data_IF_700372213262
#
_entry.id   IF_700372213262
#
_cell.length_a   1.000
_cell.length_b   1.000
_cell.length_c   1.000
_cell.angle_alpha   90.00
_cell.angle_beta   90.00
_cell.angle_gamma   90.00
#
_symmetry.space_group_name_H-M   'P 1'
#
loop_
_entity.id
_entity.type
_entity.pdbx_description
1 polymer ?
#
# COMPACT_ATOMS: atom_id res chain seq x y z
N UNK A 1 22.77 -12.96 15.34
CA UNK A 1 21.96 -12.24 16.37
C UNK A 1 20.61 -12.57 16.81
N UNK A 2 20.60 -13.09 18.19
CA UNK A 2 19.17 -13.65 17.78
C UNK A 2 18.24 -12.40 17.89
N UNK A 3 17.27 -13.07 17.34
CA UNK A 3 16.06 -11.89 17.27
C UNK A 3 15.27 -11.62 18.34
N UNK A 4 15.46 -9.96 18.89
CA UNK A 4 14.36 -10.15 20.47
C UNK A 4 12.87 -10.02 19.71
N UNK A 5 12.42 -9.68 18.49
CA UNK A 5 11.24 -10.08 18.30
C UNK A 5 10.24 -11.48 18.19
N UNK A 6 9.36 -11.11 18.93
CA UNK A 6 8.77 -12.88 19.43
C UNK A 6 7.14 -13.17 18.15
N UNK A 7 6.55 -11.51 17.97
CA UNK A 7 5.35 -11.38 17.84
C UNK A 7 5.99 -12.01 15.78
N UNK A 8 4.83 -11.92 15.60
CA UNK A 8 4.39 -12.32 14.29
C UNK A 8 3.56 -11.12 13.71
N UNK A 9 3.98 -10.11 11.75
CA UNK A 9 3.70 -9.37 11.26
C UNK A 9 2.63 -10.16 10.56
N UNK A 10 1.18 -9.25 10.39
CA UNK A 10 0.11 -10.04 9.70
C UNK A 10 0.65 -9.76 7.99
N UNK A 11 0.08 -10.83 7.36
CA UNK A 11 0.21 -10.93 5.90
C UNK A 11 -1.14 -10.59 5.48
N UNK A 12 -0.57 -10.21 3.75
CA UNK A 12 -1.76 -10.36 2.65
C UNK A 12 -1.46 -10.43 1.28
N UNK A 13 -1.94 -11.22 0.64
CA UNK A 13 -1.88 -11.81 -0.48
C UNK A 13 -2.15 -10.35 -1.82
N UNK A 14 -1.46 -10.81 -2.73
CA UNK A 14 -1.66 -10.07 -3.63
C UNK A 14 -1.12 -10.63 -5.42
N UNK A 15 -1.34 -10.57 -6.52
CA UNK A 15 -1.13 -11.03 -7.53
C UNK A 15 -0.70 -9.87 -8.17
N UNK A 16 0.18 -8.43 -8.05
CA UNK A 16 0.34 -7.19 -8.59
C UNK A 16 1.43 -7.21 -9.46
N UNK A 17 2.32 -8.44 -9.04
CA UNK A 17 3.41 -9.33 -10.05
C UNK A 17 2.90 -9.78 -11.11
N UNK A 18 1.78 -10.36 -11.23
CA UNK A 18 1.87 -11.40 -12.38
C UNK A 18 1.71 -12.60 -11.87
N UNK A 19 2.07 -12.60 -10.20
CA UNK A 19 1.66 -14.40 -9.76
C UNK A 19 0.85 -13.87 -8.27
N UNK A 20 0.43 -14.73 -7.96
CA UNK A 20 0.18 -14.81 -6.24
C UNK A 20 1.47 -15.00 -5.62
N UNK A 21 1.51 -13.82 -4.92
CA UNK A 21 2.52 -13.71 -3.50
C UNK A 21 2.20 -13.57 -2.27
N UNK A 22 2.60 -13.96 -1.20
CA UNK A 22 2.51 -13.00 0.31
C UNK A 22 3.49 -11.85 0.52
N UNK A 23 3.14 -10.94 0.70
CA UNK A 23 3.52 -9.51 1.45
C UNK A 23 3.06 -9.91 2.96
N UNK A 24 4.26 -9.20 3.57
CA UNK A 24 4.63 -8.55 4.55
C UNK A 24 3.88 -7.30 5.21
N UNK A 25 2.76 -7.15 6.24
CA UNK A 25 2.31 -5.94 6.28
C UNK A 25 3.65 -5.28 7.57
N UNK A 26 4.37 -5.13 7.13
CA UNK A 26 6.12 -4.28 7.75
C UNK A 26 5.96 -2.79 7.71
N UNK A 27 6.28 -2.46 8.98
CA UNK A 27 6.70 -0.86 8.88
C UNK A 27 8.27 -0.36 8.15
N UNK A 28 9.04 -1.42 7.75
CA UNK A 28 9.94 -1.18 6.89
C UNK A 28 9.83 -0.02 5.92
N UNK A 29 8.43 -0.33 5.09
CA UNK A 29 8.08 0.67 4.09
C UNK A 29 7.98 2.31 4.43
N UNK A 30 8.24 2.70 5.07
CA UNK A 30 8.16 3.89 5.61
C UNK A 30 9.55 4.60 5.68
N UNK A 31 10.48 3.68 5.90
CA UNK A 31 11.91 4.24 5.74
C UNK A 31 11.80 3.76 4.18
N UNK A 32 12.07 3.16 3.63
CA UNK A 32 12.05 2.82 1.83
C UNK A 32 11.24 4.01 1.31
N UNK A 33 10.11 3.89 1.69
CA UNK A 33 9.39 5.64 1.05
C UNK A 33 10.37 6.78 1.31
N UNK A 34 10.83 6.97 2.53
CA UNK A 34 11.78 8.25 2.78
C UNK A 34 13.00 8.28 1.98
N UNK A 35 13.78 6.98 1.97
CA UNK A 35 14.81 7.19 1.31
C UNK A 35 14.58 7.43 -0.10
N UNK A 36 13.81 6.42 -0.74
CA UNK A 36 13.41 6.38 -2.41
C UNK A 36 12.88 7.93 -2.75
N UNK A 37 11.66 8.29 -2.12
CA UNK A 37 10.80 9.45 -2.40
C UNK A 37 11.54 10.80 -1.73
N UNK A 38 11.94 10.59 -0.60
CA UNK A 38 12.13 11.90 0.20
C UNK A 38 10.67 12.33 1.01
N UNK A 39 10.15 10.93 1.24
CA UNK A 39 8.45 11.44 2.03
C UNK A 39 8.33 10.36 3.05
N UNK A 40 8.42 11.64 4.29
CA UNK A 40 7.71 10.89 5.70
C UNK A 40 6.26 10.39 5.53
N UNK A 41 6.01 9.53 6.63
CA UNK A 41 4.43 8.91 6.58
C UNK A 41 3.47 10.38 6.48
N UNK A 42 3.73 11.08 7.18
CA UNK A 42 3.20 12.41 7.63
C UNK A 42 2.92 13.20 6.13
N UNK A 43 3.85 13.09 5.10
CA UNK A 43 4.27 13.67 3.75
C UNK A 43 2.85 12.66 3.04
N UNK A 44 3.40 11.49 3.32
CA UNK A 44 2.45 10.69 2.53
C UNK A 44 0.52 10.63 2.51
N UNK A 45 0.61 11.04 4.00
CA UNK A 45 -1.05 11.03 4.54
C UNK A 45 -1.70 12.00 3.82
N UNK A 46 -0.68 13.16 3.85
CA UNK A 46 -1.15 14.76 3.38
C UNK A 46 -1.40 14.53 1.50
N UNK A 47 0.28 13.94 0.65
CA UNK A 47 -0.42 13.88 -0.66
C UNK A 47 -1.49 12.25 -0.94
N UNK A 48 -1.65 11.77 -0.53
CA UNK A 48 -3.10 10.84 -0.81
C UNK A 48 -4.13 11.95 -0.76
N UNK A 49 -4.10 12.61 0.13
CA UNK A 49 -5.86 13.30 0.52
C UNK A 49 -5.16 14.54 -1.19
N UNK A 50 -4.19 14.96 -1.42
CA UNK A 50 -4.08 15.95 -2.76
C UNK A 50 -4.08 15.40 -4.22
N UNK A 51 -3.35 14.17 -4.66
CA UNK A 51 -3.29 13.55 -5.60
C UNK A 51 -3.15 11.86 -5.17
N UNK A 52 -3.91 11.22 -5.40
CA UNK A 52 -4.18 9.32 -4.62
C UNK A 52 -3.25 8.74 -5.65
N UNK A 53 -3.87 9.02 -6.42
CA UNK A 53 -2.76 7.77 -7.64
C UNK A 53 -0.86 7.76 -7.72
N UNK A 54 -0.75 9.08 -7.14
CA UNK A 54 0.82 8.88 -7.62
C UNK A 54 1.27 8.85 -6.26
N UNK A 55 0.84 9.22 -5.40
CA UNK A 55 1.23 8.79 -3.39
C UNK A 55 0.99 7.33 -3.46
N UNK A 56 -0.18 6.42 -4.15
CA UNK A 56 -0.63 4.89 -4.09
C UNK A 56 0.39 4.19 -4.71
N UNK A 57 1.29 4.66 -6.12
CA UNK A 57 1.95 4.18 -6.95
C UNK A 57 3.23 4.11 -6.02
N UNK A 58 4.00 5.19 -5.47
CA UNK A 58 5.27 5.15 -4.28
C UNK A 58 4.98 4.38 -3.16
N UNK A 59 3.81 4.53 -2.82
CA UNK A 59 4.02 3.58 -1.32
C UNK A 59 3.75 1.99 -1.79
N UNK A 60 2.60 1.87 -2.80
CA UNK A 60 3.10 0.41 -3.85
C UNK A 60 4.32 0.11 -3.61
N UNK A 61 4.96 0.59 -4.62
CA UNK A 61 6.69 0.82 -4.77
C UNK A 61 7.55 0.25 -3.36
N UNK A 62 7.19 1.14 -2.37
CA UNK A 62 8.18 1.08 -1.39
C UNK A 62 7.51 -0.35 -0.48
N UNK A 63 6.02 -0.61 -0.47
CA UNK A 63 6.11 -2.05 0.26
C UNK A 63 6.60 -3.16 -0.76
N UNK A 64 6.74 -3.07 -1.90
CA UNK A 64 7.59 -4.02 -2.57
C UNK A 64 8.48 -4.94 -2.05
N UNK A 65 9.25 -3.40 -2.24
CA UNK A 65 10.55 -3.21 -1.76
C UNK A 65 11.03 -3.65 -0.37
N UNK A 66 10.25 -3.01 0.11
CA UNK A 66 10.48 -3.62 1.73
C UNK A 66 10.10 -5.02 1.50
N UNK A 67 9.47 -5.70 1.44
CA UNK A 67 9.09 -7.15 1.01
C UNK A 67 10.60 -7.86 0.01
N UNK A 68 11.62 -6.98 -0.11
CA UNK A 68 12.58 -8.03 -0.88
C UNK A 68 12.55 -7.65 -2.19
N UNK A 69 11.47 -7.25 -2.51
CA UNK A 69 11.80 -7.20 -4.03
C UNK A 69 12.43 -6.05 -4.72
N UNK A 70 13.60 -6.41 -5.84
CA UNK A 70 14.37 -5.17 -6.70
C UNK A 70 13.32 -4.75 -7.63
N UNK A 71 12.65 -3.72 -7.45
CA UNK A 71 12.08 -2.97 -8.54
C UNK A 71 12.07 -1.35 -8.32
N UNK A 72 11.43 -0.78 -9.86
CA UNK A 72 11.37 0.56 -9.71
C UNK A 72 10.47 1.18 -9.71
N UNK A 73 9.89 2.61 -9.51
CA UNK A 73 8.68 3.17 -9.49
C UNK A 73 8.26 3.11 -10.90
N UNK A 74 9.02 3.26 -11.54
CA UNK A 74 8.66 3.33 -13.25
C UNK A 74 8.22 2.32 -13.58
N UNK A 75 9.10 1.21 -13.13
CA UNK A 75 8.62 -0.67 -13.45
C UNK A 75 7.05 -1.41 -13.06
N UNK A 76 6.87 -0.12 -11.97
CA UNK A 76 5.65 -0.57 -11.51
C UNK A 76 4.87 0.11 -11.90
N UNK A 77 5.09 1.14 -12.72
CA UNK A 77 3.66 2.25 -13.55
C UNK A 77 3.66 2.05 -14.67
N UNK A 78 4.64 1.16 -15.26
CA UNK A 78 4.36 0.65 -16.60
C UNK A 78 3.61 -0.90 -16.51
N UNK A 79 3.49 -1.03 -15.38
CA UNK A 79 3.07 -2.51 -15.84
C UNK A 79 1.85 -2.99 -14.88
N UNK A 80 1.53 -2.03 -14.02
CA UNK A 80 0.04 -1.78 -13.09
C UNK A 80 -0.85 -0.57 -13.59
N UNK A 81 -2.04 -0.97 -13.33
CA UNK A 81 -3.03 0.31 -13.25
C UNK A 81 -3.08 0.97 -12.03
N UNK A 82 -4.06 2.15 -12.15
CA UNK A 82 -4.63 2.78 -10.82
C UNK A 82 -5.13 1.50 -9.90
N UNK A 83 -6.08 1.26 -10.61
CA UNK A 83 -6.84 0.14 -9.91
C UNK A 83 -6.06 -0.92 -9.29
N UNK A 84 -5.24 -1.44 -9.36
CA UNK A 84 -4.39 -2.50 -8.90
C UNK A 84 -3.26 -2.04 -8.22
N UNK A 85 -2.70 -1.11 -8.37
CA UNK A 85 -2.09 -0.76 -7.17
C UNK A 85 -2.99 0.10 -5.15
N UNK A 86 -4.48 0.38 -5.95
CA UNK A 86 -4.93 0.96 -5.08
C UNK A 86 -5.87 -0.67 -4.43
N UNK A 87 -5.96 -1.87 -5.40
CA UNK A 87 -6.50 -2.85 -4.41
C UNK A 87 -5.46 -3.34 -3.59
N UNK A 88 -3.97 -3.10 -4.16
CA UNK A 88 -3.17 -3.86 -3.68
C UNK A 88 -2.47 -2.66 -2.07
N UNK A 89 -2.35 -1.87 -2.56
CA UNK A 89 -2.10 -0.83 -1.13
C UNK A 89 -3.21 -1.01 0.00
N UNK A 90 -4.85 -0.88 -0.25
CA UNK A 90 -5.65 -1.44 0.35
C UNK A 90 -5.59 -2.71 1.08
N UNK A 91 -5.43 -3.58 0.55
CA UNK A 91 -4.90 -4.93 1.26
C UNK A 91 -3.66 -5.17 2.20
N UNK A 92 -2.73 -4.06 2.04
CA UNK A 92 -1.88 -3.46 3.06
C UNK A 92 -2.51 -3.18 4.13
N UNK A 93 -3.08 -1.99 3.72
CA UNK A 93 -4.09 -1.50 5.03
C UNK A 93 -5.03 -2.26 5.73
N UNK A 94 -5.92 -3.19 5.57
CA UNK A 94 -6.58 -4.62 5.74
C UNK A 94 -5.46 -5.27 7.04
N UNK A 95 -4.17 -5.81 6.51
CA UNK A 95 -3.26 -6.18 7.18
C UNK A 95 -3.09 -5.60 8.18
N UNK A 96 -2.20 -4.28 7.83
CA UNK A 96 -1.65 -3.47 8.76
C UNK A 96 -2.26 -2.77 9.83
N UNK A 97 -4.15 -2.32 9.82
CA UNK A 97 -4.45 -1.44 10.15
C UNK A 97 -6.04 -2.12 10.12
N UNK A 98 -6.13 -3.34 10.46
CA UNK A 98 -7.51 -3.67 10.43
C UNK A 98 -8.68 -2.77 10.58
N UNK A 99 -8.74 -2.11 11.77
CA UNK A 99 -9.99 -1.04 12.28
C UNK A 99 -9.95 0.01 11.06
N UNK A 100 -8.89 0.74 10.80
CA UNK A 100 -9.23 1.63 9.79
C UNK A 100 -9.21 1.41 8.12
N UNK A 101 -9.32 -0.30 8.00
CA UNK A 101 -9.84 -0.96 6.55
C UNK A 101 -11.52 -0.88 7.04
N UNK A 102 -11.72 -0.75 8.10
CA UNK A 102 -13.40 -1.09 8.90
C UNK A 102 -13.87 0.89 7.71
N UNK A 103 -12.97 1.30 8.17
CA UNK A 103 -13.64 3.41 8.11
C UNK A 103 -13.48 3.26 6.60
N UNK A 104 -12.35 2.53 5.78
CA UNK A 104 -11.90 2.71 4.46
C UNK A 104 -13.74 1.87 3.33
N UNK A 105 -13.67 1.06 4.15
CA UNK A 105 -15.01 0.03 3.42
C UNK A 105 -16.62 1.06 3.47
N UNK A 106 -16.60 1.58 4.35
CA UNK A 106 -17.58 2.62 4.95
C UNK A 106 -17.62 3.74 4.20
N UNK A 107 -16.29 4.32 3.67
CA UNK A 107 -16.27 5.30 3.10
C UNK A 107 -16.46 5.35 1.53
N UNK A 108 -16.21 3.85 1.13
CA UNK A 108 -15.81 3.69 -0.16
C UNK A 108 -17.54 3.30 -0.73
N UNK A 109 -18.10 2.14 0.15
CA UNK A 109 -19.50 2.52 -0.14
C UNK A 109 -20.07 3.24 0.01
N UNK A 110 -20.53 4.52 0.32
CA UNK A 110 -20.66 5.67 0.76
C UNK A 110 -20.48 6.82 -0.76
N UNK A 111 -19.42 6.58 -1.26
CA UNK A 111 -19.30 7.46 -2.35
C UNK A 111 -20.06 6.64 -3.83
N UNK A 112 -19.99 5.24 -3.87
CA UNK A 112 -20.69 4.38 -4.59
C UNK A 112 -22.23 4.33 -4.65
N UNK A 113 -22.57 4.80 -3.56
CA UNK A 113 -24.23 4.92 -3.57
C UNK A 113 -24.17 6.23 -3.51
N UNK A 114 -23.46 7.46 -3.60
CA UNK A 114 -23.70 9.00 -4.22
C UNK A 114 -23.45 8.80 -5.61
N UNK A 115 -22.95 8.40 -5.97
CA UNK A 115 -22.17 8.09 -7.93
C UNK A 115 -23.93 7.19 -8.66
N UNK A 116 -24.48 6.59 -8.27
CA UNK A 116 -25.68 6.02 -8.22
C UNK A 116 -27.13 6.74 -8.21
N UNK A 117 -26.94 7.24 -7.64
CA UNK A 117 -28.12 8.34 -7.22
C UNK A 117 -28.21 9.95 -8.50
N UNK A 118 -27.32 9.83 -9.05
CA UNK A 118 -26.79 11.60 -9.92
C UNK A 118 -27.07 10.77 -11.62
#
# INVERSE_FOLDING_TARGET
>A
MSNVFKNKLDTFKSDLTGEEREYTANNYLWLVLQDKFGMTQSEFNRKLDDSEDMAVLEITTAILIANGLDVTVEEVAENTTPEMTNEFYTNFIKAAYPSRAEYLEMAQQANRETEIEK
#
